data_IF_110460699583
#
_entry.id   IF_110460699583
#
_cell.length_a   1.000
_cell.length_b   1.000
_cell.length_c   1.000
_cell.angle_alpha   90.00
_cell.angle_beta   90.00
_cell.angle_gamma   90.00
#
_symmetry.space_group_name_H-M   'P 1'
#
loop_
_entity.id
_entity.type
_entity.pdbx_description
1 polymer ?
#
# COMPACT_ATOMS: atom_id res chain seq x y z
N UNK A 1 3.62 5.66 -10.11
CA UNK A 1 3.32 5.05 -9.59
C UNK A 1 4.58 5.64 -8.39
N UNK A 2 5.35 6.24 -8.38
CA UNK A 2 6.47 6.92 -7.44
C UNK A 2 5.61 7.65 -6.83
N UNK A 3 5.21 8.91 -7.11
CA UNK A 3 4.20 9.71 -6.47
C UNK A 3 3.20 8.79 -5.31
N UNK A 4 2.55 7.94 -6.06
CA UNK A 4 1.90 7.19 -4.74
C UNK A 4 2.34 6.93 -3.64
N UNK A 5 3.48 6.20 -3.94
CA UNK A 5 4.19 5.88 -2.43
C UNK A 5 4.88 6.55 -2.02
N UNK A 6 5.40 7.93 -2.24
CA UNK A 6 5.73 9.08 -1.85
C UNK A 6 4.31 9.40 -0.83
N UNK A 7 3.36 9.55 -1.37
CA UNK A 7 2.16 10.11 -0.91
C UNK A 7 1.58 8.99 0.10
N UNK A 8 1.93 7.69 0.38
CA UNK A 8 1.70 7.17 1.22
C UNK A 8 2.47 7.09 2.47
N UNK A 9 4.10 7.31 1.89
CA UNK A 9 5.07 8.11 3.44
C UNK A 9 4.19 9.22 3.82
N UNK A 10 3.68 10.49 2.83
CA UNK A 10 3.71 11.81 3.65
C UNK A 10 2.36 11.72 4.44
N UNK A 11 1.58 10.59 4.13
CA UNK A 11 0.44 10.18 5.07
C UNK A 11 0.85 9.26 6.26
N UNK A 12 1.95 9.13 6.64
CA UNK A 12 2.21 7.88 7.42
C UNK A 12 1.50 6.44 7.17
N UNK A 13 1.56 5.96 6.10
CA UNK A 13 0.88 5.29 5.92
C UNK A 13 1.79 3.80 5.46
N UNK A 14 2.43 4.07 5.17
CA UNK A 14 3.68 3.12 4.53
C UNK A 14 5.16 3.16 5.30
N UNK A 15 6.32 3.06 5.06
CA UNK A 15 7.39 3.27 4.99
C UNK A 15 7.88 3.74 3.19
N UNK A 16 8.82 4.63 2.74
CA UNK A 16 9.10 4.35 1.33
C UNK A 16 10.08 3.21 1.34
N UNK A 17 9.58 2.40 0.36
CA UNK A 17 10.36 1.88 -0.69
C UNK A 17 11.34 2.44 -1.25
N UNK A 18 12.89 2.58 -1.12
CA UNK A 18 13.65 3.52 -1.55
C UNK A 18 13.48 2.42 -3.25
N UNK A 19 13.33 3.99 -3.99
CA UNK A 19 13.56 4.13 -5.52
C UNK A 19 15.10 3.38 -6.06
N UNK A 20 14.60 2.02 -6.75
CA UNK A 20 15.66 1.22 -7.25
C UNK A 20 16.02 -0.32 -6.25
N UNK A 21 15.32 0.08 -5.30
CA UNK A 21 15.68 -1.33 -4.41
C UNK A 21 14.12 -2.36 -4.69
N UNK A 22 14.76 -4.05 -4.36
CA UNK A 22 13.97 -4.69 -5.01
C UNK A 22 12.83 -4.70 -3.79
N UNK A 23 11.23 -4.78 -4.00
CA UNK A 23 10.11 -4.73 -2.99
C UNK A 23 10.20 -5.60 -1.96
N UNK A 24 10.60 -7.06 -2.17
CA UNK A 24 11.18 -7.79 -1.30
C UNK A 24 12.03 -7.82 -0.63
N UNK A 25 13.01 -7.03 -1.04
CA UNK A 25 14.34 -7.34 0.18
C UNK A 25 13.65 -5.79 0.87
N UNK A 26 13.26 -4.46 0.53
CA UNK A 26 12.65 -3.35 1.63
C UNK A 26 11.45 -4.45 2.12
N UNK A 27 10.63 -4.77 2.12
CA UNK A 27 9.72 -5.35 3.01
C UNK A 27 10.41 -6.14 4.14
N UNK A 28 11.32 -6.76 3.84
CA UNK A 28 11.98 -8.07 4.63
C UNK A 28 12.82 -7.14 6.01
N UNK A 29 13.20 -5.58 5.12
CA UNK A 29 14.35 -4.97 5.88
C UNK A 29 13.22 -4.22 7.02
N UNK A 30 12.31 -3.37 6.43
CA UNK A 30 11.57 -2.92 7.32
C UNK A 30 10.36 -3.88 8.31
N UNK A 31 10.16 -4.98 8.21
CA UNK A 31 9.42 -6.21 8.92
C UNK A 31 10.49 -6.21 10.12
N UNK A 32 11.94 -6.76 9.94
CA UNK A 32 12.85 -7.01 10.89
C UNK A 32 12.69 -6.50 12.18
N UNK A 33 12.58 -5.47 12.87
CA UNK A 33 12.64 -4.72 14.39
C UNK A 33 11.20 -4.32 14.82
N UNK A 34 10.14 -4.87 13.48
CA UNK A 34 8.68 -5.40 14.02
C UNK A 34 8.12 -5.88 15.20
N UNK A 35 7.31 -5.76 15.76
CA UNK A 35 6.70 -6.93 16.90
C UNK A 35 5.89 -7.65 15.74
N UNK A 36 5.48 -9.06 16.66
CA UNK A 36 4.42 -9.73 16.15
C UNK A 36 3.32 -9.28 15.20
N UNK A 37 2.50 -8.50 16.50
CA UNK A 37 1.35 -7.66 16.16
C UNK A 37 0.84 -6.79 15.28
N UNK A 38 2.25 -5.63 15.33
CA UNK A 38 2.41 -4.59 14.50
C UNK A 38 3.29 -5.13 13.13
N UNK A 39 4.10 -6.38 12.97
CA UNK A 39 4.18 -6.84 11.56
C UNK A 39 3.01 -7.20 10.90
N UNK A 40 2.29 -7.35 11.42
CA UNK A 40 0.37 -7.64 10.62
C UNK A 40 -0.26 -6.96 10.08
N UNK A 41 -0.29 -5.74 10.75
CA UNK A 41 -0.75 -4.73 10.38
C UNK A 41 0.20 -3.82 9.26
N UNK A 42 1.53 -3.84 9.29
CA UNK A 42 2.44 -3.48 8.30
C UNK A 42 2.12 -4.15 7.03
N UNK A 43 2.57 -5.72 7.01
CA UNK A 43 2.14 -6.26 5.52
C UNK A 43 0.58 -6.37 5.38
N UNK A 44 -0.45 -5.90 6.09
CA UNK A 44 -1.71 -5.93 5.38
C UNK A 44 -1.24 -4.26 5.16
N UNK A 45 -0.93 -3.48 5.35
CA UNK A 45 -0.76 -2.41 4.53
C UNK A 45 -0.02 -2.61 3.33
N UNK A 46 1.31 -3.02 3.72
CA UNK A 46 1.65 -3.32 1.94
C UNK A 46 1.25 -3.75 0.95
N UNK A 47 0.32 -4.92 1.09
CA UNK A 47 -0.09 -6.36 0.53
C UNK A 47 -1.44 -5.28 -0.33
N UNK A 48 -1.86 -4.11 0.77
CA UNK A 48 -2.80 -3.37 0.19
C UNK A 48 -2.56 -2.25 -0.74
N UNK A 49 -1.27 -1.89 -0.82
CA UNK A 49 -0.64 -0.69 -1.51
C UNK A 49 -0.22 -1.58 -2.58
N UNK A 50 0.37 -2.15 -2.45
CA UNK A 50 0.31 -3.76 -3.91
C UNK A 50 -0.50 -3.88 -4.63
N UNK A 51 -2.22 -4.25 -3.51
CA UNK A 51 -3.05 -4.26 -5.12
C UNK A 51 -3.72 -3.10 -5.25
N UNK A 52 -3.35 -2.13 -4.73
CA UNK A 52 -3.96 -0.99 -5.45
C UNK A 52 -3.40 -0.47 -6.45
N UNK A 53 -1.71 -0.46 -6.35
CA UNK A 53 -1.37 -0.33 -7.59
C UNK A 53 -1.32 -1.34 -8.88
N UNK A 54 -1.60 -2.64 -8.49
CA UNK A 54 -2.00 -3.66 -9.60
C UNK A 54 -3.53 -3.59 -10.41
N UNK A 55 -4.40 -2.93 -9.19
CA UNK A 55 -5.73 -3.03 -9.86
C UNK A 55 -5.75 -1.30 -10.85
N UNK A 56 -5.18 -0.25 -10.56
CA UNK A 56 -4.63 0.33 -11.90
C UNK A 56 -4.20 0.29 -12.95
N UNK A 57 -3.08 -0.58 -12.51
CA UNK A 57 -2.30 -1.13 -13.95
C UNK A 57 -3.47 -2.19 -14.68
N UNK A 58 -4.11 -2.72 -14.10
CA UNK A 58 -5.24 -3.37 -15.07
C UNK A 58 -6.07 -2.36 -15.34
N UNK A 59 -6.84 -1.22 -14.76
CA UNK A 59 -7.81 -0.39 -15.30
C UNK A 59 -6.99 0.34 -16.34
N UNK A 60 -6.17 0.70 -16.36
CA UNK A 60 -5.25 1.37 -17.59
C UNK A 60 -5.48 0.45 -18.82
N UNK A 61 -5.66 -0.81 -18.74
CA UNK A 61 -4.96 -1.75 -19.67
C UNK A 61 -6.08 -1.98 -20.32
N UNK A 62 -7.03 -2.64 -19.32
CA UNK A 62 -8.34 -3.50 -19.64
C UNK A 62 -9.54 -2.41 -19.82
N UNK A 63 -9.66 -0.94 -19.40
CA UNK A 63 -11.12 -0.08 -19.38
C UNK A 63 -10.48 0.46 -19.73
N UNK A 64 -8.99 1.50 -20.08
CA UNK A 64 -8.42 2.46 -20.57
C UNK A 64 -8.91 3.11 -20.21
N UNK A 65 -8.50 3.67 -18.25
CA UNK A 65 -8.75 4.50 -17.58
C UNK A 65 -7.56 4.46 -16.70
N UNK A 66 -6.98 5.67 -16.56
CA UNK A 66 -6.14 6.13 -16.17
C UNK A 66 -6.08 6.99 -14.47
N UNK A 67 -5.94 6.40 -13.51
CA UNK A 67 -6.30 6.97 -12.34
C UNK A 67 -5.75 8.65 -11.74
N UNK A 68 -5.75 9.27 -11.11
CA UNK A 68 -4.26 10.20 -10.76
C UNK A 68 -3.97 9.67 -9.67
N UNK A 69 -2.65 9.51 -8.81
CA UNK A 69 -2.12 9.73 -7.76
C UNK A 69 -2.59 9.55 -6.49
N UNK A 70 -3.76 10.85 -6.16
CA UNK A 70 -4.58 11.39 -5.46
C UNK A 70 -5.89 10.55 -4.91
N UNK A 71 -6.26 10.45 -6.61
CA UNK A 71 -8.08 9.37 -6.65
C UNK A 71 -7.14 8.19 -6.15
N UNK A 72 -6.05 7.18 -6.45
CA UNK A 72 -5.32 6.13 -6.25
C UNK A 72 -5.20 5.89 -4.56
N UNK A 73 -4.59 7.46 -3.45
CA UNK A 73 -5.03 7.61 -2.24
C UNK A 73 -6.45 7.16 -1.76
N UNK A 74 -7.17 7.78 -1.89
CA UNK A 74 -8.60 7.87 -1.42
C UNK A 74 -8.72 6.30 -1.74
N UNK A 75 -8.65 5.84 -3.13
CA UNK A 75 -9.35 4.09 -2.87
C UNK A 75 -8.55 3.65 -1.87
N UNK A 76 -7.12 4.05 -1.72
CA UNK A 76 -6.44 2.96 -1.10
C UNK A 76 -6.99 3.32 0.58
N UNK A 77 -7.38 4.14 0.68
CA UNK A 77 -7.71 4.56 2.19
C UNK A 77 -9.15 4.11 2.48
N UNK A 78 -10.05 4.04 1.37
CA UNK A 78 -11.14 3.50 1.67
C UNK A 78 -11.53 2.29 1.62
N UNK A 79 -10.57 1.13 0.89
CA UNK A 79 -10.38 0.04 1.11
C UNK A 79 -9.90 -0.38 2.25
N UNK A 80 -8.61 0.44 2.87
CA UNK A 80 -8.37 0.04 4.22
C UNK A 80 -9.29 0.28 5.33
N UNK A 81 -10.02 1.30 5.66
CA UNK A 81 -11.21 1.30 6.10
C UNK A 81 -12.14 0.20 5.92
N UNK A 82 -12.62 -0.11 5.02
CA UNK A 82 -13.50 -1.48 4.29
C UNK A 82 -12.54 -2.49 5.08
N UNK A 83 -11.39 -2.75 5.15
CA UNK A 83 -10.82 -3.86 5.65
C UNK A 83 -10.40 -4.14 7.04
N UNK A 84 -10.38 -2.33 7.92
CA UNK A 84 -10.56 -2.32 9.10
C UNK A 84 -11.92 -2.15 9.57
N UNK A 85 -12.91 -2.22 9.28
CA UNK A 85 -14.54 -2.53 9.24
C UNK A 85 -14.94 -3.93 9.24
N UNK A 86 -14.27 -4.86 8.16
CA UNK A 86 -14.41 -6.01 8.51
C UNK A 86 -13.28 -7.13 9.46
N UNK A 87 -12.77 -6.16 10.52
CA UNK A 87 -12.02 -7.03 11.36
C UNK A 87 -10.48 -7.69 10.72
N UNK A 88 -10.16 -7.30 9.62
CA UNK A 88 -9.18 -7.72 8.58
C UNK A 88 -7.70 -7.20 9.32
N UNK A 89 -7.88 -6.17 9.85
CA UNK A 89 -7.02 -4.83 10.83
C UNK A 89 -6.75 -4.40 12.08
N UNK A 90 -8.04 -5.33 12.71
CA UNK A 90 -8.66 -4.91 14.17
C UNK A 90 -7.33 -6.00 14.83
N UNK A 91 -7.22 -5.36 16.25
CA UNK A 91 -6.22 -5.60 17.07
C UNK A 91 -6.47 -7.13 17.78
#
# INVERSE_FOLDING_TARGET
MERFWAMLKDNSLVPVCPSGTDLTVWWSAVRRPVNKADKRKLDTVVILACWTVWKERNARIFDAKQETPGRLLEAFKEELMAWKMAGLLAE
#
